data_IF_392674028269
#
_entry.id   IF_392674028269
#
_cell.length_a   1.000
_cell.length_b   1.000
_cell.length_c   1.000
_cell.angle_alpha   90.00
_cell.angle_beta   90.00
_cell.angle_gamma   90.00
#
_symmetry.space_group_name_H-M   'P 1'
#
loop_
_entity.id
_entity.type
_entity.pdbx_description
1 polymer ?
#
# COMPACT_ATOMS: atom_id res chain seq x y z
N UNK A 1 19.35 -2.55 21.09
CA UNK A 1 20.37 -1.79 19.93
C UNK A 1 20.06 -0.72 19.52
N UNK A 2 21.27 0.11 19.23
CA UNK A 2 21.75 1.45 18.60
C UNK A 2 21.04 1.14 17.01
N UNK A 3 19.52 1.13 16.89
CA UNK A 3 19.34 0.97 15.41
C UNK A 3 20.36 2.09 14.49
N UNK A 4 20.30 3.70 14.68
CA UNK A 4 20.31 4.92 14.07
C UNK A 4 22.04 4.52 13.91
N UNK A 5 22.79 4.01 14.78
CA UNK A 5 24.17 3.44 14.64
C UNK A 5 24.65 2.42 13.75
N UNK A 6 23.43 1.44 13.42
CA UNK A 6 23.53 0.44 13.12
C UNK A 6 23.25 1.44 11.34
N UNK A 7 22.34 1.42 10.97
CA UNK A 7 21.74 2.58 9.89
C UNK A 7 23.01 2.91 9.26
N UNK A 8 23.72 4.09 10.35
CA UNK A 8 25.08 4.88 9.77
C UNK A 8 26.22 3.93 9.29
N UNK A 9 26.50 2.80 9.64
CA UNK A 9 27.18 2.16 9.82
C UNK A 9 27.35 1.02 8.01
N UNK A 10 25.67 0.90 8.23
CA UNK A 10 25.13 0.07 6.58
C UNK A 10 25.68 1.57 5.42
N UNK A 11 24.94 2.59 5.79
CA UNK A 11 25.35 3.45 4.61
C UNK A 11 26.69 4.10 4.06
N UNK A 12 27.55 3.30 4.88
CA UNK A 12 28.80 3.80 4.89
C UNK A 12 29.72 1.92 4.42
N UNK A 13 28.76 1.44 4.01
CA UNK A 13 29.29 0.34 3.27
C UNK A 13 29.16 0.42 1.82
N UNK A 14 30.43 -0.37 1.47
CA UNK A 14 29.75 -0.40 -0.25
C UNK A 14 29.18 -1.43 -0.88
N UNK A 15 28.60 -2.26 0.17
CA UNK A 15 27.98 -3.34 -0.19
C UNK A 15 26.48 -3.02 -0.06
N UNK A 16 26.34 -1.34 0.55
CA UNK A 16 24.67 -1.12 0.71
C UNK A 16 24.72 0.23 -0.85
N UNK A 17 23.73 -0.27 -1.09
CA UNK A 17 23.27 0.75 -2.47
C UNK A 17 21.86 1.51 -2.02
N UNK A 18 22.00 2.46 -2.23
CA UNK A 18 20.61 3.62 -2.12
C UNK A 18 20.78 4.30 -3.21
N UNK A 19 21.44 4.52 -4.06
CA UNK A 19 20.77 5.33 -5.64
C UNK A 19 20.95 4.39 -6.26
N UNK A 20 20.90 4.63 -7.36
CA UNK A 20 20.53 4.12 -9.28
C UNK A 20 21.96 3.71 -9.58
N UNK A 21 22.37 2.70 -10.24
CA UNK A 21 23.58 2.23 -11.02
C UNK A 21 24.29 3.00 -12.30
N UNK A 22 23.01 4.28 -12.31
CA UNK A 22 23.60 5.25 -13.69
C UNK A 22 22.99 4.56 -14.74
N UNK A 23 22.07 3.90 -14.66
CA UNK A 23 21.35 3.35 -15.90
C UNK A 23 20.25 4.17 -16.33
N UNK A 24 19.91 5.52 -15.58
CA UNK A 24 18.48 6.11 -15.44
C UNK A 24 17.79 6.44 -16.60
N UNK A 25 18.39 6.80 -17.82
CA UNK A 25 17.72 6.77 -19.12
C UNK A 25 16.77 5.68 -19.95
N UNK A 26 18.21 4.62 -19.90
CA UNK A 26 17.67 3.05 -20.55
C UNK A 26 16.65 2.73 -20.26
N UNK A 27 16.60 2.63 -18.68
CA UNK A 27 15.01 1.93 -17.61
C UNK A 27 14.17 2.84 -18.00
N UNK A 28 14.17 4.67 -18.41
CA UNK A 28 12.87 5.02 -17.71
C UNK A 28 12.12 4.49 -19.60
N UNK A 29 13.12 4.78 -20.59
CA UNK A 29 12.74 4.29 -22.29
C UNK A 29 11.59 2.79 -21.15
N UNK A 30 12.44 1.71 -21.05
CA UNK A 30 11.68 0.42 -20.80
C UNK A 30 10.30 1.11 -19.88
N UNK A 31 10.62 1.16 -19.02
CA UNK A 31 9.55 1.07 -18.01
C UNK A 31 8.30 2.15 -18.45
N UNK A 32 8.51 3.20 -19.81
CA UNK A 32 7.62 4.47 -20.32
C UNK A 32 6.75 3.31 -21.42
N UNK A 33 7.71 2.48 -21.66
CA UNK A 33 7.34 1.44 -23.26
C UNK A 33 6.55 -0.01 -22.13
N UNK A 34 6.78 -0.24 -21.30
CA UNK A 34 6.22 -1.32 -20.52
C UNK A 34 5.09 -0.89 -19.35
N UNK A 35 4.95 0.50 -19.25
CA UNK A 35 3.60 0.12 -17.92
C UNK A 35 3.23 1.81 -18.89
N UNK A 36 3.50 2.48 -19.54
CA UNK A 36 2.55 3.86 -19.88
C UNK A 36 1.59 2.90 -21.22
N UNK A 37 0.41 4.03 -21.00
CA UNK A 37 -0.66 4.32 -21.94
C UNK A 37 -1.27 5.31 -23.02
N UNK A 38 -1.25 5.24 -24.38
CA UNK A 38 -1.79 6.36 -25.18
C UNK A 38 -3.56 6.58 -24.82
N UNK A 39 -3.83 5.68 -24.11
CA UNK A 39 -5.24 5.86 -24.21
C UNK A 39 -5.53 6.65 -22.86
N UNK A 40 -4.66 6.09 -22.10
CA UNK A 40 -4.68 7.07 -20.35
C UNK A 40 -4.14 8.53 -20.78
N UNK A 41 -3.34 8.77 -21.76
CA UNK A 41 -2.99 10.30 -22.07
C UNK A 41 -4.13 10.57 -22.45
N UNK A 42 -4.99 10.10 -23.49
CA UNK A 42 -5.85 11.07 -24.56
C UNK A 42 -6.54 10.99 -23.46
N UNK A 43 -7.13 10.47 -22.22
CA UNK A 43 -8.12 10.31 -21.21
C UNK A 43 -7.89 11.49 -20.59
N UNK A 44 -6.77 11.76 -20.18
CA UNK A 44 -5.89 12.74 -19.27
C UNK A 44 -6.05 14.10 -20.08
N UNK A 45 -5.66 14.46 -21.56
CA UNK A 45 -5.76 15.51 -22.38
C UNK A 45 -7.19 15.99 -22.70
N UNK A 46 -8.24 15.06 -22.32
CA UNK A 46 -9.92 15.03 -22.91
C UNK A 46 -10.98 15.74 -21.38
N UNK A 47 -9.66 15.81 -20.52
CA UNK A 47 -9.89 16.33 -19.03
C UNK A 47 -10.62 15.20 -18.13
N UNK A 48 -9.51 14.15 -18.10
CA UNK A 48 -10.17 12.88 -17.06
C UNK A 48 -11.60 11.89 -17.91
N UNK A 49 -11.80 12.39 -19.19
CA UNK A 49 -13.64 11.77 -19.51
C UNK A 49 -13.11 11.40 -20.87
N UNK A 50 -13.61 10.00 -21.09
CA UNK A 50 -13.95 9.29 -22.63
C UNK A 50 -15.34 8.82 -22.64
N UNK A 51 -15.58 9.03 -23.72
CA UNK A 51 -16.90 8.53 -24.44
C UNK A 51 -17.02 7.75 -25.29
N UNK A 52 -17.07 6.27 -25.30
CA UNK A 52 -17.47 5.36 -26.66
C UNK A 52 -18.53 4.74 -26.66
N UNK A 53 -19.91 5.01 -27.30
CA UNK A 53 -20.84 4.66 -27.43
C UNK A 53 -21.74 4.90 -26.66
N UNK A 54 -22.64 3.92 -25.63
CA UNK A 54 -23.35 3.98 -24.55
C UNK A 54 -22.08 4.39 -23.17
N UNK A 55 -21.20 3.94 -23.17
CA UNK A 55 -20.32 4.38 -21.69
C UNK A 55 -19.03 5.21 -21.90
N UNK A 56 -19.91 6.12 -20.80
CA UNK A 56 -18.58 7.12 -20.09
C UNK A 56 -17.87 7.06 -19.33
N UNK A 57 -16.58 6.78 -19.91
CA UNK A 57 -15.19 6.63 -18.49
C UNK A 57 -15.10 8.01 -17.95
N UNK A 58 -14.85 8.04 -16.41
CA UNK A 58 -14.46 8.86 -15.25
C UNK A 58 -13.19 8.54 -14.72
N UNK A 59 -11.72 8.85 -15.21
CA UNK A 59 -10.83 8.86 -14.12
C UNK A 59 -10.63 9.70 -13.24
N UNK A 60 -10.39 9.09 -12.14
CA UNK A 60 -9.96 10.40 -10.79
C UNK A 60 -8.56 11.19 -11.82
N UNK A 61 -8.45 12.13 -11.05
CA UNK A 61 -7.32 12.87 -11.40
C UNK A 61 -5.82 12.60 -11.30
N UNK A 62 -5.81 12.19 -9.90
CA UNK A 62 -4.79 11.28 -9.96
C UNK A 62 -5.03 9.60 -9.61
N UNK A 63 -4.13 8.96 -10.09
CA UNK A 63 -4.11 7.88 -10.37
C UNK A 63 -2.67 7.20 -10.84
N UNK A 64 -2.43 5.46 -10.44
CA UNK A 64 -1.42 4.78 -11.11
C UNK A 64 -0.28 4.93 -10.61
N UNK A 65 1.07 4.66 -10.83
CA UNK A 65 2.08 4.54 -10.11
C UNK A 65 2.48 6.04 -9.70
N UNK A 66 3.26 6.08 -8.09
CA UNK A 66 3.74 7.14 -7.23
C UNK A 66 4.83 7.11 -7.80
N UNK A 67 5.50 7.97 -7.62
CA UNK A 67 7.11 8.27 -7.73
C UNK A 67 7.76 7.26 -7.17
N UNK A 68 7.49 7.10 -5.68
CA UNK A 68 8.27 5.92 -4.68
C UNK A 68 8.16 4.83 -5.20
N UNK A 69 6.93 4.30 -6.04
CA UNK A 69 6.93 2.77 -7.03
C UNK A 69 7.88 3.24 -7.94
N UNK A 70 7.65 4.40 -8.76
CA UNK A 70 8.62 4.15 -10.27
C UNK A 70 9.97 4.21 -9.71
N UNK A 71 10.45 5.12 -8.82
CA UNK A 71 11.79 4.87 -8.39
C UNK A 71 12.41 3.48 -8.03
N UNK A 72 11.36 2.82 -7.26
CA UNK A 72 11.51 1.32 -6.90
C UNK A 72 11.77 0.35 -7.86
N UNK A 73 10.77 0.40 -8.68
CA UNK A 73 10.91 -0.16 -9.92
C UNK A 73 12.14 -0.12 -11.08
N UNK A 74 12.44 1.03 -11.51
CA UNK A 74 13.29 1.80 -11.63
C UNK A 74 15.20 0.84 -11.28
N UNK A 75 14.92 1.24 -10.18
CA UNK A 75 15.85 0.72 -9.16
C UNK A 75 16.67 -0.64 -9.17
N UNK A 76 14.91 -1.63 -9.17
CA UNK A 76 15.15 -2.77 -9.31
C UNK A 76 15.73 -3.19 -10.79
N UNK A 77 15.05 -2.57 -12.07
CA UNK A 77 15.92 -2.61 -13.44
C UNK A 77 17.35 -2.41 -13.64
N UNK A 78 17.74 -1.39 -13.30
CA UNK A 78 18.47 -0.96 -12.81
C UNK A 78 19.66 -2.14 -12.61
N UNK A 79 19.43 -2.58 -11.20
CA UNK A 79 20.22 -3.56 -10.51
C UNK A 79 20.29 -4.66 -11.08
N UNK A 80 19.45 -5.34 -12.49
CA UNK A 80 19.13 -6.19 -12.88
C UNK A 80 20.65 -5.93 -14.34
N UNK A 81 20.42 -4.69 -15.05
CA UNK A 81 21.15 -4.67 -15.73
C UNK A 81 22.61 -4.24 -15.24
N UNK A 82 23.16 -3.83 -14.13
CA UNK A 82 24.45 -3.31 -13.56
C UNK A 82 25.17 -4.62 -12.81
N UNK A 83 24.12 -5.90 -12.26
CA UNK A 83 24.49 -7.29 -11.76
C UNK A 83 23.99 -8.39 -13.05
N UNK A 84 24.59 -8.76 -14.25
CA UNK A 84 23.99 -9.25 -15.00
C UNK A 84 23.99 -11.20 -14.84
N UNK A 85 25.09 -11.01 -14.40
CA UNK A 85 25.21 -12.65 -13.66
C UNK A 85 25.30 -12.83 -12.32
N UNK A 86 25.13 -12.03 -11.35
CA UNK A 86 24.86 -12.33 -10.13
C UNK A 86 23.34 -12.81 -9.92
N UNK A 87 23.21 -13.14 -8.81
CA UNK A 87 21.89 -14.07 -8.15
C UNK A 87 21.35 -12.56 -7.67
N UNK A 88 19.84 -12.67 -8.23
CA UNK A 88 19.25 -11.05 -7.07
C UNK A 88 17.73 -11.84 -6.59
N UNK A 89 17.66 -11.06 -5.48
CA UNK A 89 16.71 -11.46 -4.71
C UNK A 89 15.92 -10.17 -3.89
N UNK A 90 14.83 -10.01 -4.27
CA UNK A 90 14.15 -9.34 -3.29
C UNK A 90 12.99 -10.35 -2.07
N UNK A 91 13.35 -9.39 -1.09
CA UNK A 91 12.91 -9.74 0.27
C UNK A 91 11.49 -10.49 0.12
N UNK A 92 10.61 -10.07 -0.55
CA UNK A 92 9.19 -10.18 -0.86
C UNK A 92 9.03 -9.76 -1.72
N UNK A 93 7.88 -8.87 -2.15
CA UNK A 93 7.62 -8.46 -3.42
C UNK A 93 8.04 -7.26 -3.37
N UNK A 94 8.46 -6.65 -4.92
CA UNK A 94 8.98 -5.07 -5.23
C UNK A 94 8.03 -3.74 -4.67
N UNK A 95 6.49 -3.84 -4.94
CA UNK A 95 5.52 -3.41 -4.88
C UNK A 95 4.58 -4.27 -4.85
N UNK A 96 3.53 -3.96 -4.35
CA UNK A 96 1.78 -4.86 -4.30
C UNK A 96 1.25 -4.36 -5.73
N UNK A 97 2.11 -5.04 -6.77
CA UNK A 97 1.24 -5.41 -8.05
C UNK A 97 1.91 -7.03 -8.80
N UNK A 98 0.82 -8.02 -8.97
CA UNK A 98 1.16 -9.10 -9.14
C UNK A 98 1.91 -9.34 -11.16
N UNK A 99 1.54 -7.99 -12.07
CA UNK A 99 2.18 -7.85 -12.85
C UNK A 99 3.51 -7.25 -13.15
N UNK A 100 3.71 -6.36 -12.36
CA UNK A 100 4.91 -5.94 -12.18
C UNK A 100 6.46 -6.74 -11.55
N UNK A 101 5.47 -7.87 -10.51
CA UNK A 101 6.32 -8.75 -9.55
C UNK A 101 7.01 -10.05 -10.90
N UNK A 102 5.59 -10.36 -11.26
CA UNK A 102 5.92 -11.25 -12.98
C UNK A 102 6.98 -10.72 -13.54
N UNK A 103 7.25 -9.53 -14.10
CA UNK A 103 8.44 -9.00 -14.79
C UNK A 103 9.20 -9.33 -14.51
N UNK A 104 9.17 -8.77 -13.12
CA UNK A 104 10.57 -9.18 -12.09
C UNK A 104 11.35 -10.64 -12.18
N UNK A 105 10.53 -11.64 -12.33
CA UNK A 105 10.64 -12.67 -12.21
C UNK A 105 11.42 -13.20 -13.69
N UNK A 106 10.95 -12.99 -15.03
CA UNK A 106 10.90 -12.74 -16.32
C UNK A 106 12.51 -12.38 -16.59
N UNK A 107 12.93 -11.76 -15.66
CA UNK A 107 14.24 -10.78 -15.74
C UNK A 107 15.14 -11.99 -14.63
N UNK A 108 14.84 -12.73 -14.43
CA UNK A 108 15.84 -13.81 -13.52
C UNK A 108 15.89 -12.73 -11.62
N UNK A 109 14.90 -12.17 -11.40
CA UNK A 109 15.28 -12.19 -10.18
C UNK A 109 13.87 -13.15 -9.12
N UNK A 110 14.66 -13.65 -8.41
CA UNK A 110 14.36 -14.65 -7.39
C UNK A 110 13.53 -13.60 -6.00
N UNK A 111 12.69 -14.36 -5.41
CA UNK A 111 11.93 -13.98 -4.73
C UNK A 111 11.73 -14.91 -3.32
N UNK A 112 12.28 -13.93 -1.87
CA UNK A 112 12.36 -14.92 -0.65
C UNK A 112 11.03 -15.61 -0.34
N UNK A 113 10.86 -16.41 -0.27
CA UNK A 113 9.80 -16.95 0.02
C UNK A 113 8.89 -16.81 1.57
N UNK A 114 8.07 -16.91 1.86
CA UNK A 114 7.55 -16.71 2.93
C UNK A 114 6.51 -17.63 4.09
N UNK A 115 7.04 -18.37 4.58
CA UNK A 115 6.43 -19.60 5.67
C UNK A 115 5.86 -19.30 6.42
N UNK A 116 4.77 -19.34 6.94
CA UNK A 116 3.89 -19.00 8.49
C UNK A 116 4.50 -17.63 8.62
N UNK A 117 4.54 -16.86 7.57
CA UNK A 117 4.94 -15.47 8.16
C UNK A 117 6.28 -15.07 8.44
N UNK A 118 7.16 -16.02 7.87
CA UNK A 118 8.53 -15.72 8.31
C UNK A 118 9.27 -15.61 7.11
N UNK A 119 10.02 -15.50 6.61
CA UNK A 119 10.87 -15.13 5.29
C UNK A 119 12.19 -16.31 5.18
N UNK A 120 12.25 -17.00 4.56
CA UNK A 120 13.39 -18.17 4.55
C UNK A 120 14.61 -17.66 3.68
N UNK A 121 15.57 -16.69 4.77
CA UNK A 121 16.74 -16.45 4.20
C UNK A 121 17.82 -17.65 3.62
N UNK A 122 17.67 -18.89 3.94
CA UNK A 122 18.56 -19.92 4.01
C UNK A 122 18.93 -19.71 2.29
N UNK A 123 18.18 -19.94 1.53
CA UNK A 123 18.53 -19.56 0.22
C UNK A 123 19.47 -18.94 -0.36
N UNK A 124 19.67 -17.27 0.83
CA UNK A 124 21.10 -16.62 0.17
C UNK A 124 22.48 -17.31 0.49
N UNK A 125 23.12 -16.89 -0.57
CA UNK A 125 25.04 -17.40 -0.03
C UNK A 125 25.27 -15.74 -0.59
N UNK A 126 26.29 -16.01 -0.06
CA UNK A 126 27.59 -15.00 0.52
C UNK A 126 27.88 -14.39 -1.09
N UNK A 127 27.68 -12.56 -1.43
CA UNK A 127 28.30 -12.05 -2.59
C UNK A 127 26.58 -11.98 -3.42
N UNK A 128 25.59 -12.88 -2.75
CA UNK A 128 24.03 -12.80 -3.46
C UNK A 128 23.61 -11.02 -3.29
N UNK A 129 23.08 -10.28 -4.34
CA UNK A 129 22.29 -9.08 -4.42
C UNK A 129 21.00 -8.90 -3.72
N UNK A 130 20.30 -8.74 -2.94
CA UNK A 130 19.64 -8.61 -2.37
C UNK A 130 18.82 -7.22 -2.33
N UNK A 131 17.39 -6.58 -2.87
CA UNK A 131 16.63 -5.61 -3.21
C UNK A 131 15.91 -5.85 -1.72
N UNK A 132 15.96 -4.27 -1.35
CA UNK A 132 14.74 -4.33 -0.17
C UNK A 132 13.55 -3.56 -1.33
N UNK A 133 12.73 -3.65 -0.95
CA UNK A 133 11.37 -3.20 -1.39
C UNK A 133 11.08 -1.75 -1.32
N UNK A 134 9.99 -1.30 -1.80
CA UNK A 134 9.71 -0.13 -1.85
C UNK A 134 9.18 0.57 -0.19
N UNK A 135 8.32 -0.53 0.21
CA UNK A 135 8.14 -0.49 1.79
C UNK A 135 9.09 -0.51 2.85
N UNK A 136 10.38 -1.42 2.06
CA UNK A 136 11.52 -1.26 3.35
C UNK A 136 11.14 -2.81 3.63
N UNK A 137 12.60 -2.39 5.02
CA UNK A 137 12.66 -3.98 5.56
C UNK A 137 12.91 -3.90 6.76
N UNK A 138 12.99 -4.66 7.58
CA UNK A 138 13.16 -4.57 9.08
C UNK A 138 14.61 -4.49 9.10
N UNK A 139 15.13 -3.78 10.61
CA UNK A 139 16.16 -3.72 11.54
C UNK A 139 16.89 -5.37 11.27
N UNK A 140 16.34 -6.41 11.51
CA UNK A 140 16.85 -7.59 11.81
C UNK A 140 17.00 -8.13 10.05
N UNK A 141 16.67 -8.25 9.67
CA UNK A 141 16.55 -8.29 8.12
C UNK A 141 17.86 -7.89 7.18
N UNK A 142 17.93 -6.33 7.58
CA UNK A 142 19.29 -5.81 7.25
C UNK A 142 20.68 -6.30 7.84
N UNK A 143 20.28 -6.38 8.79
CA UNK A 143 21.28 -7.50 9.88
C UNK A 143 21.58 -8.36 9.46
N UNK A 144 20.77 -9.17 9.12
CA UNK A 144 21.37 -10.54 8.67
C UNK A 144 22.11 -10.66 7.04
N UNK A 145 21.12 -9.82 6.75
CA UNK A 145 21.91 -9.34 4.97
C UNK A 145 23.36 -8.87 4.76
N UNK A 146 23.01 -7.79 6.42
CA UNK A 146 24.98 -7.91 6.15
C UNK A 146 25.90 -8.72 6.51
N UNK A 147 25.17 -9.56 7.84
CA UNK A 147 26.35 -10.96 7.98
C UNK A 147 26.32 -11.95 7.31
N UNK A 148 25.51 -12.23 5.98
CA UNK A 148 25.78 -13.02 5.25
C UNK A 148 26.42 -12.17 4.00
N UNK A 149 27.18 -11.08 4.55
CA UNK A 149 27.51 -9.99 3.24
C UNK A 149 27.30 -10.33 1.87
N UNK A 150 26.13 -10.18 1.99
CA UNK A 150 25.36 -9.53 0.64
C UNK A 150 25.24 -8.07 0.27
N UNK A 151 25.15 -7.75 -1.08
CA UNK A 151 25.23 -6.33 -1.33
C UNK A 151 23.50 -6.08 -1.55
N UNK A 152 23.48 -5.10 -0.85
CA UNK A 152 22.03 -4.77 -0.45
C UNK A 152 21.63 -3.68 -1.15
N UNK A 153 20.42 -3.53 -2.15
CA UNK A 153 19.99 -2.35 -2.92
C UNK A 153 18.67 -1.82 -2.09
N UNK A 154 19.06 -0.81 -1.71
CA UNK A 154 17.91 -0.22 -0.76
C UNK A 154 17.03 0.39 -1.83
N UNK A 155 15.60 -0.30 -2.10
CA UNK A 155 14.98 0.50 -3.19
C UNK A 155 13.55 1.26 -2.31
N UNK A 156 13.57 1.21 -0.53
CA UNK A 156 12.92 1.65 0.28
C UNK A 156 12.57 3.15 -0.13
N UNK A 157 11.13 3.45 -0.32
CA UNK A 157 10.56 4.72 -0.75
C UNK A 157 10.78 5.93 0.82
N UNK A 158 11.41 7.10 -0.02
CA UNK A 158 12.10 8.19 0.84
C UNK A 158 10.39 8.95 1.96
N UNK A 159 9.63 8.19 1.41
CA UNK A 159 8.49 8.84 2.60
C UNK A 159 8.40 7.58 3.45
N UNK A 160 8.33 6.55 3.07
CA UNK A 160 8.49 5.25 4.06
C UNK A 160 9.74 5.53 5.20
N UNK A 161 10.91 5.92 4.53
CA UNK A 161 11.87 6.68 5.61
C UNK A 161 11.97 7.36 6.26
N UNK A 162 11.08 8.23 5.89
CA UNK A 162 10.69 9.63 6.84
C UNK A 162 9.56 8.90 8.04
N UNK A 163 9.03 8.07 8.20
CA UNK A 163 8.40 7.43 9.23
C UNK A 163 9.23 6.71 10.13
N UNK A 164 10.23 6.04 9.21
CA UNK A 164 11.65 5.48 10.21
C UNK A 164 12.19 6.41 11.09
N UNK A 165 12.33 7.36 10.11
CA UNK A 165 12.96 8.88 11.40
C UNK A 165 12.44 9.51 12.40
N UNK A 166 10.78 9.32 12.16
CA UNK A 166 9.92 9.86 12.98
C UNK A 166 9.85 8.86 14.33
N UNK A 167 9.82 7.50 14.13
CA UNK A 167 9.65 6.80 15.21
C UNK A 167 11.25 6.29 15.96
N UNK A 168 12.04 6.93 15.60
CA UNK A 168 13.43 7.22 15.95
C UNK A 168 13.73 8.27 16.93
N UNK A 169 12.64 9.42 16.70
CA UNK A 169 12.51 10.42 17.45
C UNK A 169 12.09 10.50 18.46
N UNK A 170 10.87 9.44 18.33
CA UNK A 170 10.31 9.19 19.37
C UNK A 170 11.49 8.46 20.30
N UNK A 171 12.03 7.58 20.00
CA UNK A 171 13.07 6.58 20.84
C UNK A 171 13.81 7.74 21.78
N UNK A 172 14.01 8.47 20.99
CA UNK A 172 15.47 9.70 21.58
C UNK A 172 14.08 10.07 23.01
N UNK A 173 12.97 10.42 22.78
CA UNK A 173 12.17 11.13 24.09
C UNK A 173 11.53 10.23 24.83
N UNK A 174 12.20 9.00 25.13
CA UNK A 174 11.73 8.01 25.38
C UNK A 174 9.94 7.89 25.47
N UNK A 175 9.23 8.01 24.21
CA UNK A 175 7.88 8.64 24.00
C UNK A 175 8.00 6.40 23.25
N UNK A 176 6.56 6.37 23.55
CA UNK A 176 5.98 4.70 22.82
C UNK A 176 5.63 5.64 21.19
N UNK A 177 5.71 4.51 20.51
CA UNK A 177 5.06 4.67 19.11
C UNK A 177 4.11 4.26 18.98
N UNK A 178 3.16 5.00 18.86
CA UNK A 178 1.66 4.55 18.48
C UNK A 178 1.47 4.59 17.04
N UNK A 179 1.28 3.09 16.57
CA UNK A 179 1.37 3.43 14.68
C UNK A 179 0.23 3.15 14.22
N UNK A 180 -0.39 3.93 13.73
CA UNK A 180 -1.85 3.91 12.88
C UNK A 180 -1.20 3.04 11.50
N UNK A 181 -1.69 1.95 11.59
CA UNK A 181 -1.28 0.68 10.74
C UNK A 181 -1.97 -0.18 10.96
N UNK A 182 -1.30 -1.31 9.80
CA UNK A 182 -2.45 -2.74 9.77
C UNK A 182 -0.86 -3.33 10.67
N UNK A 183 -0.84 -4.24 11.47
CA UNK A 183 0.30 -4.68 12.00
C UNK A 183 0.95 -5.90 11.15
N UNK A 184 0.23 -6.82 10.34
CA UNK A 184 0.82 -7.57 9.31
C UNK A 184 1.71 -6.73 8.29
N UNK A 185 1.50 -5.82 7.73
CA UNK A 185 1.82 -4.87 6.76
C UNK A 185 3.07 -4.94 6.70
N UNK A 186 3.53 -5.43 5.52
CA UNK A 186 5.10 -4.79 5.68
C UNK A 186 5.74 -3.96 5.94
N UNK A 187 5.25 -2.64 5.58
CA UNK A 187 5.59 -1.35 5.57
C UNK A 187 5.60 -1.18 7.21
N UNK A 188 4.31 -1.66 7.85
CA UNK A 188 4.40 -1.40 9.53
C UNK A 188 5.46 -2.28 10.30
N UNK A 189 5.29 -3.69 9.60
CA UNK A 189 6.61 -4.48 10.52
C UNK A 189 8.25 -3.90 10.27
N UNK A 190 8.34 -3.49 9.31
CA UNK A 190 9.27 -3.14 9.25
C UNK A 190 9.45 -1.31 9.86
N UNK A 191 8.39 -0.88 9.61
CA UNK A 191 8.43 1.00 10.57
C UNK A 191 8.66 0.64 12.63
N UNK A 192 7.73 -1.13 12.97
CA UNK A 192 7.90 -1.18 14.47
C UNK A 192 9.45 -1.83 14.69
N UNK A 193 9.96 -2.51 13.50
CA UNK A 193 11.37 -2.55 14.02
C UNK A 193 12.76 -1.38 14.36
N UNK A 194 12.20 -0.04 14.12
CA UNK A 194 12.57 0.69 14.20
C UNK A 194 12.47 1.94 15.64
N UNK A 195 11.78 1.02 16.08
CA UNK A 195 10.79 1.93 17.05
C UNK A 195 11.52 1.16 18.54
N UNK A 196 11.47 1.77 19.63
CA UNK A 196 12.03 0.50 21.05
C UNK A 196 11.18 -0.02 21.57
N UNK A 197 9.70 0.96 21.90
CA UNK A 197 8.19 0.92 22.49
C UNK A 197 7.41 1.26 21.50
N UNK A 198 6.20 0.62 21.18
CA UNK A 198 5.29 0.37 20.05
C UNK A 198 4.44 0.14 20.58
N UNK A 199 3.01 0.47 20.12
CA UNK A 199 1.87 -0.03 19.77
C UNK A 199 1.11 0.09 18.40
N UNK A 200 0.63 -0.67 17.77
CA UNK A 200 -0.28 -0.36 16.19
C UNK A 200 -1.60 -0.55 16.83
N UNK A 201 -2.20 0.42 16.20
CA UNK A 201 -3.51 0.27 15.69
C UNK A 201 -4.33 0.56 14.60
N UNK A 202 -5.19 -0.07 14.37
CA UNK A 202 -5.67 -0.51 13.06
C UNK A 202 -6.39 0.77 12.86
N UNK A 203 -7.43 1.30 13.69
CA UNK A 203 -8.49 2.09 13.65
C UNK A 203 -9.06 3.19 14.63
N UNK A 204 -10.43 4.07 14.22
CA UNK A 204 -10.31 4.46 15.20
C UNK A 204 -10.70 4.28 16.38
N UNK A 205 -11.40 3.07 15.84
CA UNK A 205 -12.16 2.11 17.24
C UNK A 205 -10.87 1.74 18.60
N UNK A 206 -10.44 1.04 18.08
CA UNK A 206 -8.96 0.89 18.50
C UNK A 206 -8.19 1.67 19.44
N UNK A 207 -8.20 2.78 18.43
CA UNK A 207 -7.46 4.04 19.04
C UNK A 207 -8.56 4.95 20.17
N UNK A 208 -9.72 4.98 20.42
CA UNK A 208 -10.53 5.30 21.51
C UNK A 208 -10.75 3.79 22.39
N UNK A 209 -10.54 3.04 21.92
CA UNK A 209 -10.00 2.03 23.18
C UNK A 209 -8.37 2.22 24.10
N UNK A 210 -7.76 2.64 23.33
CA UNK A 210 -6.35 2.98 23.97
C UNK A 210 -6.75 4.19 25.00
N UNK A 211 -7.13 5.19 24.52
CA UNK A 211 -7.58 6.16 24.54
C UNK A 211 -7.99 6.59 25.89
N UNK A 212 -9.24 5.31 26.13
CA UNK A 212 -10.04 5.58 27.12
C UNK A 212 -9.23 4.60 28.23
N UNK A 213 -8.00 3.75 27.77
CA UNK A 213 -7.29 3.07 29.21
C UNK A 213 -6.61 4.18 29.63
N UNK A 214 -6.34 4.94 28.60
CA UNK A 214 -5.02 5.78 29.24
C UNK A 214 -6.01 6.82 30.35
N UNK A 215 -6.83 7.21 29.90
CA UNK A 215 -7.38 7.83 31.46
C UNK A 215 -8.31 7.43 32.29
N UNK A 216 -8.77 6.40 32.43
CA UNK A 216 -9.68 5.89 32.93
C UNK A 216 -8.84 4.08 33.35
N UNK A 217 -7.89 4.11 33.28
CA UNK A 217 -7.59 2.27 33.44
C UNK A 217 -8.52 1.44 32.88
N UNK A 218 -8.17 0.13 33.15
CA UNK A 218 -8.63 -1.04 32.60
C UNK A 218 -8.04 -2.17 33.15
N UNK A 219 -8.48 -3.47 32.59
CA UNK A 219 -7.70 -4.72 32.59
C UNK A 219 -6.67 -5.05 31.92
N UNK A 220 -6.17 -5.36 32.55
CA UNK A 220 -4.49 -4.95 31.58
C UNK A 220 -4.30 -6.35 31.12
N UNK A 221 -4.68 -7.44 31.37
CA UNK A 221 -4.58 -8.25 30.55
C UNK A 221 -5.27 -8.51 29.38
N UNK A 222 -6.67 -8.38 29.19
CA UNK A 222 -7.33 -7.83 28.14
C UNK A 222 -6.88 -7.35 27.43
N UNK A 223 -6.45 -5.96 27.73
CA UNK A 223 -5.07 -4.94 26.79
C UNK A 223 -4.33 -6.02 25.97
N UNK A 224 -3.59 -6.57 27.14
CA UNK A 224 -2.29 -7.42 26.31
C UNK A 224 -2.65 -8.39 25.50
N UNK A 225 -3.86 -8.95 25.31
CA UNK A 225 -4.52 -10.03 24.72
C UNK A 225 -5.07 -9.34 23.77
N UNK A 226 -5.62 -8.21 23.32
CA UNK A 226 -6.07 -7.13 22.29
C UNK A 226 -4.87 -6.67 21.26
N UNK A 227 -4.07 -6.90 21.92
CA UNK A 227 -2.99 -6.32 21.37
C UNK A 227 -1.37 -6.94 21.15
N UNK A 228 -1.84 -8.47 21.34
CA UNK A 228 -0.70 -9.28 21.79
C UNK A 228 0.28 -9.58 20.25
N UNK A 229 -0.11 -9.36 19.28
CA UNK A 229 0.56 -9.49 18.29
C UNK A 229 1.17 -7.55 17.28
N UNK A 230 0.05 -6.71 18.35
CA UNK A 230 0.56 -5.39 18.06
C UNK A 230 1.08 -4.47 18.57
N UNK A 231 1.90 -5.09 19.60
CA UNK A 231 3.07 -4.18 20.57
C UNK A 231 4.01 -4.80 20.53
N UNK A 232 5.21 -4.15 21.28
CA UNK A 232 6.29 -4.25 21.34
C UNK A 232 6.61 -5.80 22.79
N UNK A 233 7.58 -6.34 22.06
CA UNK A 233 7.89 -7.34 23.71
C UNK A 233 7.99 -6.71 25.15
N UNK A 234 7.33 -7.20 26.13
CA UNK A 234 7.26 -7.05 27.49
C UNK A 234 6.32 -5.41 27.21
N UNK A 235 5.52 -4.76 26.50
CA UNK A 235 4.33 -3.81 26.44
C UNK A 235 3.98 -4.01 28.18
N UNK A 236 3.81 -2.95 28.78
CA UNK A 236 3.22 -2.71 29.63
C UNK A 236 2.10 -0.90 29.71
N UNK A 237 0.70 -1.40 29.44
CA UNK A 237 -0.01 -0.10 29.11
C UNK A 237 0.30 0.37 30.01
N UNK A 238 0.61 0.47 31.44
CA UNK A 238 0.13 1.32 32.52
C UNK A 238 1.40 2.19 32.60
N UNK A 239 3.10 1.57 32.18
CA UNK A 239 4.15 2.90 31.97
C UNK A 239 4.22 3.43 30.49
N UNK A 240 3.99 2.29 29.57
CA UNK A 240 4.53 2.71 28.32
C UNK A 240 3.26 3.53 27.74
N UNK A 241 2.05 3.35 28.08
CA UNK A 241 1.35 5.05 27.61
C UNK A 241 1.31 6.30 28.30
N UNK A 242 2.58 6.09 29.00
CA UNK A 242 3.29 7.67 30.06
C UNK A 242 3.19 8.40 28.92
N UNK A 243 3.75 8.50 28.08
CA UNK A 243 4.25 9.15 26.89
C UNK A 243 4.23 8.86 25.69
N UNK A 244 3.81 9.42 24.97
CA UNK A 244 3.84 8.38 23.07
C UNK A 244 3.77 9.83 22.05
N UNK A 245 3.67 9.31 21.25
CA UNK A 245 4.37 9.21 20.08
C UNK A 245 3.34 8.84 18.57
N UNK A 246 3.08 9.92 17.57
CA UNK A 246 2.15 9.30 16.30
C UNK A 246 3.02 9.18 14.86
N UNK A 247 2.68 7.89 14.70
CA UNK A 247 3.58 7.57 12.89
C UNK A 247 2.09 7.25 13.00
N UNK A 248 2.56 6.70 11.63
CA UNK A 248 1.40 6.09 10.34
C UNK A 248 2.13 5.37 9.30
N UNK A 249 1.52 4.61 8.76
CA UNK A 249 1.88 3.70 7.74
C UNK A 249 1.40 4.99 6.45
N UNK A 250 2.19 4.92 5.53
CA UNK A 250 2.09 6.14 4.63
C UNK A 250 0.68 5.93 3.60
N UNK A 251 -0.07 4.93 3.75
CA UNK A 251 -0.95 4.38 3.22
C UNK A 251 -2.25 4.53 3.34
N UNK A 252 -2.49 4.57 4.96
CA UNK A 252 -3.70 4.80 5.55
C UNK A 252 -4.39 5.77 5.21
N UNK A 253 -5.93 5.79 5.53
CA UNK A 253 -6.92 6.91 5.31
C UNK A 253 -6.72 8.12 6.33
N UNK A 254 -6.03 9.26 5.14
CA UNK A 254 -6.00 10.52 5.84
C UNK A 254 -7.09 11.34 6.88
N UNK A 255 -8.28 10.95 6.63
CA UNK A 255 -8.89 11.56 7.68
C UNK A 255 -8.85 10.80 8.94
N UNK A 256 -9.22 9.30 8.59
CA UNK A 256 -8.88 8.24 9.96
C UNK A 256 -7.76 9.01 10.78
N UNK A 257 -6.51 9.03 10.11
CA UNK A 257 -5.61 9.61 10.73
C UNK A 257 -5.15 10.58 11.58
N UNK A 258 -5.45 12.25 10.98
CA UNK A 258 -5.84 13.02 11.57
C UNK A 258 -6.84 13.33 12.96
N UNK A 259 -8.33 12.15 12.90
CA UNK A 259 -8.95 12.15 14.02
C UNK A 259 -7.97 11.38 14.73
N UNK A 260 -7.66 10.55 14.51
CA UNK A 260 -6.86 9.31 15.52
C UNK A 260 -5.62 10.58 16.12
N UNK A 261 -4.98 11.03 16.05
CA UNK A 261 -3.97 12.05 15.63
C UNK A 261 -4.62 13.26 17.19
N UNK A 262 -5.94 13.97 16.66
CA UNK A 262 -6.51 14.71 17.63
C UNK A 262 -6.86 13.66 18.87
N UNK A 263 -7.79 12.65 18.84
CA UNK A 263 -7.96 12.22 19.88
C UNK A 263 -6.79 12.01 20.97
N UNK A 264 -5.51 10.98 20.71
CA UNK A 264 -4.18 11.36 21.55
C UNK A 264 -4.03 12.70 22.08
N UNK A 265 -4.00 13.64 21.13
CA UNK A 265 -3.43 14.99 21.76
C UNK A 265 -4.41 15.24 22.96
N UNK A 266 -5.94 15.05 22.51
CA UNK A 266 -7.00 15.80 23.50
C UNK A 266 -6.79 14.79 24.65
N UNK A 267 -6.61 13.03 24.18
CA UNK A 267 -6.46 12.32 25.53
C UNK A 267 -5.07 12.92 26.54
N UNK A 268 -4.25 12.75 25.94
CA UNK A 268 -2.58 13.79 26.68
C UNK A 268 -2.97 14.80 28.06
N UNK A 269 -3.88 15.10 26.82
CA UNK A 269 -3.96 17.06 27.15
C UNK A 269 -4.82 17.12 28.92
N UNK A 270 -6.02 16.04 28.29
CA UNK A 270 -7.09 15.64 29.48
C UNK A 270 -6.10 15.06 30.52
N UNK A 271 -5.51 14.44 30.59
CA UNK A 271 -4.85 13.53 31.71
C UNK A 271 -3.37 14.23 32.27
N UNK A 272 -2.72 14.78 31.57
CA UNK A 272 -1.35 15.72 31.97
C UNK A 272 -1.18 17.08 32.17
N UNK A 273 -2.65 17.81 31.73
CA UNK A 273 -2.58 19.19 31.43
C UNK A 273 -2.15 19.65 30.01
N UNK A 274 -2.25 20.80 29.81
CA UNK A 274 -1.71 21.74 28.74
C UNK A 274 -0.30 22.06 28.98
N UNK A 275 0.15 22.25 30.21
CA UNK A 275 1.71 22.70 30.12
C UNK A 275 2.42 21.92 29.77
N UNK A 276 1.83 20.14 30.34
CA UNK A 276 2.89 19.20 30.14
C UNK A 276 2.27 18.52 28.89
N UNK A 277 1.75 18.54 27.91
CA UNK A 277 1.56 18.05 26.73
C UNK A 277 2.88 18.24 26.12
N UNK A 278 3.57 18.53 25.85
CA UNK A 278 4.99 18.46 24.92
C UNK A 278 5.90 17.23 25.62
N UNK A 279 5.65 17.03 27.02
CA UNK A 279 6.47 15.91 27.66
C UNK A 279 5.80 14.44 27.11
N UNK A 280 4.80 14.80 27.12
CA UNK A 280 3.82 13.39 26.66
C UNK A 280 3.12 13.06 25.86
N UNK A 281 3.24 14.17 24.77
CA UNK A 281 2.81 13.71 23.52
C UNK A 281 3.60 14.25 22.51
N UNK A 282 3.77 13.64 21.09
CA UNK A 282 4.10 13.99 20.06
C UNK A 282 3.34 13.43 18.72
N UNK A 283 3.17 14.46 17.47
CA UNK A 283 2.59 13.66 16.56
C UNK A 283 3.25 14.30 15.43
N UNK A 284 3.31 13.61 14.79
CA UNK A 284 3.73 13.60 12.64
C UNK A 284 2.80 13.35 12.06
N UNK A 285 2.47 14.25 10.95
CA UNK A 285 2.03 13.28 9.94
C UNK A 285 2.71 12.70 8.74
N UNK A 286 2.69 11.43 8.64
CA UNK A 286 3.12 10.77 7.93
C UNK A 286 2.95 9.90 6.48
N UNK A 287 1.53 10.67 6.43
CA UNK A 287 0.93 10.02 5.45
C UNK A 287 1.67 10.48 4.25
N UNK A 288 1.97 9.78 3.42
CA UNK A 288 2.55 10.33 2.01
C UNK A 288 1.75 11.38 0.87
N UNK A 289 2.28 12.38 0.14
CA UNK A 289 1.65 13.12 -0.85
C UNK A 289 1.08 12.52 -1.72
N UNK A 290 1.37 11.30 -2.26
CA UNK A 290 0.84 10.36 -3.21
C UNK A 290 -0.61 9.85 -3.03
N UNK A 291 -0.27 9.31 -1.21
CA UNK A 291 -1.89 8.58 -0.99
C UNK A 291 -2.71 9.53 -0.78
N UNK A 292 -2.60 10.83 -0.14
CA UNK A 292 -3.41 12.45 0.05
C UNK A 292 -3.66 13.06 -1.22
N UNK A 293 -2.67 12.84 -2.30
CA UNK A 293 -3.61 13.28 -3.62
C UNK A 293 -4.23 12.36 -4.43
N UNK A 294 -4.38 11.00 -4.39
CA UNK A 294 -5.03 9.61 -4.62
C UNK A 294 -6.63 10.08 -4.07
N UNK A 295 -6.44 10.46 -2.35
CA UNK A 295 -7.59 10.11 -1.74
C UNK A 295 -8.62 11.33 -2.32
N UNK A 296 -7.98 12.62 -2.15
CA UNK A 296 -8.19 13.93 -2.79
C UNK A 296 -8.99 13.70 -4.66
N UNK A 297 -8.61 13.08 -5.14
CA UNK A 297 -8.85 12.83 -6.49
C UNK A 297 -9.87 12.01 -7.01
N UNK A 298 -9.66 11.32 -5.02
CA UNK A 298 -11.04 9.90 -5.35
C UNK A 298 -12.20 10.43 -4.95
N UNK A 299 -12.32 11.60 -3.73
CA UNK A 299 -13.12 12.66 -3.42
C UNK A 299 -13.97 13.49 -4.26
N UNK A 300 -12.85 13.90 -5.04
CA UNK A 300 -13.67 15.16 -5.94
C UNK A 300 -14.36 14.00 -7.18
N UNK A 301 -14.07 12.84 -7.75
CA UNK A 301 -14.50 12.11 -8.52
C UNK A 301 -16.13 11.38 -8.20
N UNK A 302 -15.84 10.74 -6.73
CA UNK A 302 -17.29 10.46 -6.22
C UNK A 302 -18.32 11.32 -5.99
N UNK A 303 -17.83 12.61 -5.73
CA UNK A 303 -19.58 13.91 -6.11
C UNK A 303 -20.11 14.03 -7.73
N UNK A 304 -19.15 13.24 -8.11
CA UNK A 304 -20.15 13.47 -9.89
C UNK A 304 -20.98 12.13 -9.56
N UNK A 305 -22.08 12.53 -11.00
CA UNK A 305 -22.88 11.12 -11.32
C UNK A 305 -22.54 9.96 -11.70
N UNK A 306 -21.87 8.89 -10.69
CA UNK A 306 -21.53 7.70 -11.42
C UNK A 306 -22.21 6.55 -10.72
N UNK A 307 -22.70 5.67 -11.74
CA UNK A 307 -23.36 4.40 -12.17
C UNK A 307 -22.54 3.55 -11.19
N UNK A 308 -21.45 3.28 -11.45
CA UNK A 308 -20.21 2.80 -10.72
C UNK A 308 -19.31 2.96 -10.77
N UNK A 309 -17.72 2.56 -9.41
CA UNK A 309 -16.75 2.89 -9.61
C UNK A 309 -15.84 1.02 -9.78
N UNK A 310 -14.89 1.39 -10.62
CA UNK A 310 -14.05 -0.01 -10.85
C UNK A 310 -12.64 0.93 -10.37
N UNK A 311 -12.14 0.17 -9.53
CA UNK A 311 -10.79 0.65 -8.43
C UNK A 311 -9.65 -0.77 -8.65
N UNK A 312 -8.82 -0.48 -9.20
CA UNK A 312 -7.98 -0.93 -10.12
C UNK A 312 -6.36 -1.10 -9.33
N UNK A 313 -5.88 -1.87 -8.75
CA UNK A 313 -4.65 -2.39 -7.88
C UNK A 313 -4.58 -3.89 -7.27
N UNK A 314 -3.40 -4.42 -6.92
CA UNK A 314 -2.94 -5.56 -6.35
C UNK A 314 -4.39 -5.53 -4.78
N UNK A 315 -4.91 -6.63 -4.65
CA UNK A 315 -5.47 -6.87 -3.40
C UNK A 315 -5.18 -6.86 -2.25
N UNK A 316 -3.52 -6.76 -1.83
CA UNK A 316 -2.97 -6.57 -0.99
C UNK A 316 -2.09 -5.00 -0.38
N UNK A 317 -2.81 -4.28 -1.55
CA UNK A 317 -2.60 -3.01 -1.51
C UNK A 317 -3.52 -2.00 -0.64
N UNK A 318 -3.18 -1.84 0.40
CA UNK A 318 -3.69 -0.50 1.26
C UNK A 318 -4.01 0.43 0.93
N UNK A 319 -3.40 1.30 -0.16
CA UNK A 319 -4.01 2.36 -0.53
C UNK A 319 -5.24 2.02 -1.84
N UNK A 320 -5.26 0.99 -2.45
CA UNK A 320 -6.12 0.25 -3.50
C UNK A 320 -7.49 0.37 -2.68
N UNK A 321 -7.26 -0.62 -1.11
CA UNK A 321 -8.37 -0.79 -0.86
C UNK A 321 -8.90 0.36 0.24
N UNK A 322 -8.31 1.61 0.37
CA UNK A 322 -9.07 2.94 1.09
C UNK A 322 -9.57 3.61 -0.35
N UNK A 323 -9.13 3.85 -1.85
CA UNK A 323 -9.87 3.75 -2.00
C UNK A 323 -11.13 3.45 -2.72
N UNK A 324 -11.59 2.28 -2.80
CA UNK A 324 -12.48 1.40 -2.49
C UNK A 324 -13.39 1.63 -1.53
N UNK A 325 -13.02 1.86 -0.20
CA UNK A 325 -13.48 2.36 0.68
C UNK A 325 -14.61 3.58 0.73
N UNK A 326 -13.64 4.66 0.07
CA UNK A 326 -14.27 6.07 -0.23
C UNK A 326 -15.52 6.08 -1.10
N UNK A 327 -15.57 4.86 -2.49
CA UNK A 327 -16.41 4.93 -3.31
C UNK A 327 -17.81 4.15 -2.09
N UNK A 328 -17.16 3.54 -1.54
CA UNK A 328 -18.81 2.37 -1.14
C UNK A 328 -19.24 3.42 0.40
N UNK A 329 -18.55 4.34 1.05
CA UNK A 329 -19.42 5.45 1.93
C UNK A 329 -19.53 6.10 1.29
N UNK A 330 -19.53 6.42 0.12
CA UNK A 330 -20.62 7.52 -0.39
C UNK A 330 -21.96 6.86 -1.13
N UNK A 331 -22.02 5.60 -1.03
CA UNK A 331 -23.29 4.68 -1.76
C UNK A 331 -23.26 4.29 -3.33
N UNK A 332 -21.85 4.44 -3.93
CA UNK A 332 -21.37 4.24 -4.96
C UNK A 332 -21.42 2.29 -5.18
N UNK A 333 -21.83 1.83 -5.70
CA UNK A 333 -21.00 0.20 -6.33
C UNK A 333 -19.81 0.67 -6.75
N UNK A 334 -19.02 -0.57 -5.79
CA UNK A 334 -17.61 0.03 -6.49
C UNK A 334 -17.13 -1.70 -6.05
N UNK A 335 -16.45 -1.94 -7.54
CA UNK A 335 -15.19 -3.28 -7.87
C UNK A 335 -13.79 -2.99 -7.83
N UNK A 336 -13.45 -4.02 -6.45
CA UNK A 336 -11.40 -4.03 -6.81
C UNK A 336 -11.62 -5.07 -7.46
N UNK A 337 -10.39 -4.70 -8.85
CA UNK A 337 -9.96 -5.68 -9.35
C UNK A 337 -8.61 -5.61 -9.86
N UNK A 338 -7.52 -6.28 -9.39
CA UNK A 338 -6.09 -6.53 -9.93
C UNK A 338 -5.82 -6.54 -10.99
N UNK A 339 -6.53 -6.88 -11.68
CA UNK A 339 -5.94 -6.74 -13.38
C UNK A 339 -7.42 -7.15 -14.15
N UNK A 340 -7.21 -6.51 -15.58
CA UNK A 340 -8.46 -6.66 -16.76
C UNK A 340 -8.95 -8.25 -16.82
N UNK A 341 -8.41 -9.09 -16.88
CA UNK A 341 -8.32 -10.53 -16.90
C UNK A 341 -9.87 -10.74 -15.86
N UNK A 342 -9.89 -10.29 -14.83
CA UNK A 342 -11.08 -10.17 -13.38
C UNK A 342 -12.20 -9.85 -14.38
N UNK A 343 -12.72 -9.21 -15.79
CA UNK A 343 -13.09 -8.81 -16.62
C UNK A 343 -13.70 -10.20 -17.42
N UNK A 344 -14.70 -11.02 -16.80
CA UNK A 344 -15.13 -11.93 -17.64
C UNK A 344 -16.18 -11.67 -18.84
N UNK A 345 -15.79 -13.05 -20.09
CA UNK A 345 -17.32 -12.97 -20.83
C UNK A 345 -18.59 -13.12 -20.08
N UNK A 346 -19.48 -12.90 -20.94
CA UNK A 346 -20.98 -12.59 -20.11
C UNK A 346 -21.03 -11.65 -19.16
N UNK A 347 -20.92 -10.60 -18.95
CA UNK A 347 -20.70 -9.22 -18.23
C UNK A 347 -20.43 -9.90 -16.45
N UNK A 348 -19.51 -10.94 -16.47
CA UNK A 348 -19.15 -11.37 -15.66
C UNK A 348 -17.78 -10.76 -15.06
N UNK A 349 -17.97 -10.56 -13.30
CA UNK A 349 -17.22 -9.71 -12.67
C UNK A 349 -16.33 -10.38 -11.47
N UNK A 350 -15.31 -11.09 -11.29
CA UNK A 350 -14.39 -11.40 -10.06
C UNK A 350 -13.86 -10.11 -9.56
N UNK A 351 -14.33 -9.95 -8.41
CA UNK A 351 -13.83 -8.70 -7.74
C UNK A 351 -13.89 -9.20 -6.25
N UNK A 352 -12.63 -8.09 -5.42
CA UNK A 352 -12.28 -7.99 -4.22
C UNK A 352 -13.55 -7.48 -3.32
N UNK A 353 -14.49 -7.72 -2.67
CA UNK A 353 -15.11 -6.85 -1.48
C UNK A 353 -14.37 -6.61 -0.62
N UNK A 354 -14.96 -5.31 0.52
CA UNK A 354 -14.44 -5.16 1.67
C UNK A 354 -14.16 -6.55 2.50
N UNK A 355 -13.35 -6.49 3.13
CA UNK A 355 -13.19 -7.54 3.92
C UNK A 355 -13.71 -8.87 4.04
N UNK A 356 -13.78 -9.22 2.52
CA UNK A 356 -14.90 -10.08 2.09
C UNK A 356 -13.78 -10.78 0.92
N UNK A 357 -13.66 -12.83 1.12
CA UNK A 357 -12.97 -13.37 -0.13
C UNK A 357 -13.27 -12.88 -1.99
N UNK A 358 -12.66 -13.20 -2.59
CA UNK A 358 -13.03 -12.85 -4.00
C UNK A 358 -14.13 -13.54 -4.16
N UNK A 359 -15.01 -12.39 -4.90
CA UNK A 359 -16.58 -12.75 -5.23
C UNK A 359 -16.75 -12.87 -6.58
N UNK A 360 -17.92 -13.54 -7.30
CA UNK A 360 -18.06 -13.09 -8.37
C UNK A 360 -19.55 -12.55 -8.74
N UNK A 361 -19.82 -11.37 -9.64
CA UNK A 361 -20.49 -10.43 -9.65
C UNK A 361 -21.31 -10.94 -11.11
N UNK A 362 -22.34 -11.27 -11.56
CA UNK A 362 -23.55 -11.64 -12.83
C UNK A 362 -23.97 -9.92 -13.04
N UNK A 363 -23.89 -9.63 -14.07
CA UNK A 363 -24.65 -8.61 -14.59
C UNK A 363 -24.16 -7.12 -13.92
N UNK A 364 -22.70 -7.28 -13.74
CA UNK A 364 -22.34 -6.40 -12.87
C UNK A 364 -22.35 -4.94 -13.95
N UNK A 365 -22.23 -5.18 -15.13
CA UNK A 365 -22.37 -3.54 -15.46
C UNK A 365 -23.54 -3.80 -16.64
N UNK A 366 -24.56 -2.62 -15.94
CA UNK A 366 -25.93 -2.36 -16.21
C UNK A 366 -25.96 -2.17 -17.80
N UNK A 367 -27.54 -2.74 -18.21
CA UNK A 367 -27.82 -2.05 -19.51
C UNK A 367 -28.12 -0.29 -19.60
N UNK A 368 -28.28 -0.22 -21.29
CA UNK A 368 -28.06 1.15 -21.21
C UNK A 368 -27.25 1.91 -21.19
N UNK A 369 -27.13 3.58 -21.72
CA UNK A 369 -25.96 4.38 -21.15
C UNK A 369 -25.74 4.49 -19.11
N UNK A 370 -24.06 4.36 -19.71
CA UNK A 370 -23.80 4.31 -18.56
C UNK A 370 -21.96 5.31 -18.29
N UNK A 371 -22.13 5.52 -16.97
CA UNK A 371 -20.76 6.45 -16.05
C UNK A 371 -20.29 6.05 -15.65
N UNK A 372 -18.73 5.49 -15.65
CA UNK A 372 -18.14 4.67 -14.79
C UNK A 372 -16.76 5.58 -14.43
N UNK A 373 -16.67 5.54 -13.10
CA UNK A 373 -15.64 5.95 -12.57
C UNK A 373 -14.89 4.71 -12.36
N UNK A 374 -13.41 5.27 -12.43
CA UNK A 374 -12.26 4.68 -12.84
C UNK A 374 -10.81 5.36 -12.11
N UNK A 375 -10.15 4.66 -10.98
CA UNK A 375 -9.25 5.31 -10.28
C UNK A 375 -8.45 3.74 -10.14
N UNK A 376 -7.23 4.20 -9.42
CA UNK A 376 -6.10 2.90 -9.44
C UNK A 376 -4.86 3.23 -7.94
N UNK A 377 -4.96 2.00 -7.66
CA UNK A 377 -3.94 2.48 -6.45
C UNK A 377 -2.32 3.19 -7.06
N UNK A 378 -1.47 3.39 -6.11
CA UNK A 378 -0.10 4.14 -6.34
C UNK A 378 1.04 3.02 -6.74
N UNK A 379 0.15 1.55 -6.86
CA UNK A 379 1.21 0.65 -7.71
C UNK A 379 1.04 0.03 -9.11
N UNK A 380 -0.19 0.62 -9.82
CA UNK A 380 -1.32 0.29 -10.48
C UNK A 380 -0.37 0.35 -11.69
N UNK A 381 0.10 -0.18 -13.06
CA UNK A 381 0.40 0.56 -13.87
C UNK A 381 -0.72 1.00 -14.91
N UNK A 382 -0.50 2.25 -15.65
CA UNK A 382 -1.32 3.30 -16.80
C UNK A 382 -2.18 1.99 -17.59
N UNK A 383 -1.04 0.91 -18.29
CA UNK A 383 -1.49 -0.12 -18.86
C UNK A 383 -2.68 -0.64 -18.27
N UNK A 384 -2.60 -1.47 -17.16
CA UNK A 384 -3.72 -2.61 -16.94
C UNK A 384 -4.82 -1.66 -16.88
N UNK A 385 -4.67 0.04 -16.42
CA UNK A 385 -6.14 0.67 -16.50
C UNK A 385 -6.52 0.95 -17.75
N UNK A 386 -6.00 0.69 -18.84
CA UNK A 386 -6.19 0.87 -20.09
C UNK A 386 -6.67 -1.13 -20.71
N UNK A 387 -6.60 -1.98 -20.38
CA UNK A 387 -6.85 -3.22 -20.38
C UNK A 387 -8.33 -3.25 -19.82
N UNK A 388 -8.64 -2.98 -18.68
CA UNK A 388 -9.68 -2.77 -17.71
C UNK A 388 -10.92 -1.71 -18.47
N UNK A 389 -10.37 -0.89 -19.24
CA UNK A 389 -11.20 0.22 -20.13
C UNK A 389 -11.59 -0.60 -21.24
N UNK A 390 -10.87 -1.15 -21.78
CA UNK A 390 -11.27 -1.56 -23.29
C UNK A 390 -12.18 -3.05 -22.71
N UNK A 391 -11.77 -3.98 -22.13
CA UNK A 391 -12.59 -5.02 -21.32
C UNK A 391 -14.36 -3.86 -21.40
N UNK A 392 -14.33 -3.46 -20.63
CA UNK A 392 -15.31 -2.33 -20.63
C UNK A 392 -16.22 -1.79 -21.44
N UNK A 393 -15.31 -1.21 -22.43
CA UNK A 393 -16.10 -1.16 -23.55
C UNK A 393 -16.36 -2.85 -24.64
N UNK A 394 -15.66 -3.22 -24.76
CA UNK A 394 -15.69 -4.69 -25.62
C UNK A 394 -17.04 -5.59 -24.82
N UNK A 395 -17.45 -4.75 -23.75
CA UNK A 395 -18.18 -6.00 -22.93
C UNK A 395 -19.76 -5.40 -23.78
N UNK A 396 -19.82 -3.99 -23.66
CA UNK A 396 -20.80 -3.38 -24.04
C UNK A 396 -20.93 -3.16 -25.70
N UNK A 397 -19.68 -3.58 -26.19
CA UNK A 397 -20.47 -3.85 -27.89
C UNK A 397 -21.26 -4.89 -28.09
N UNK A 398 -20.66 -6.10 -27.25
CA UNK A 398 -20.93 -6.89 -27.25
C UNK A 398 -22.55 -7.00 -27.40
N UNK A 399 -24.06 -7.47 -28.26
CA UNK A 399 -25.48 -7.42 -28.02
C UNK A 399 -25.58 -8.54 -26.81
N UNK A 400 -26.35 -7.87 -25.67
CA UNK A 400 -26.74 -9.23 -24.94
C UNK A 400 -27.60 -10.42 -25.80
N UNK A 401 -26.83 -11.85 -26.06
CA UNK A 401 -27.51 -12.76 -26.82
C UNK A 401 -28.67 -13.07 -25.96
N UNK A 402 -30.06 -12.82 -26.11
CA UNK A 402 -30.71 -13.23 -25.38
C UNK A 402 -31.08 -14.92 -25.45
N UNK A 403 -30.57 -15.81 -24.73
CA UNK A 403 -31.06 -17.13 -24.89
C UNK A 403 -32.31 -17.32 -24.64
N UNK A 404 -33.20 -17.28 -25.55
CA UNK A 404 -34.37 -17.28 -25.76
C UNK A 404 -34.84 -19.12 -25.38
N UNK A 405 -35.37 -19.71 -24.50
CA UNK A 405 -35.44 -20.86 -23.94
C UNK A 405 -36.49 -21.33 -24.86
N UNK A 406 -35.73 -22.39 -25.55
CA UNK A 406 -36.70 -22.96 -26.46
C UNK A 406 -38.14 -23.61 -25.88
N UNK A 407 -38.82 -23.19 -25.97
CA UNK A 407 -40.31 -24.26 -25.34
C UNK A 407 -39.96 -24.97 -26.16
N UNK A 408 -40.00 -26.17 -25.93
CA UNK A 408 -40.63 -27.71 -26.87
C UNK A 408 -41.89 -27.74 -27.28
N UNK A 409 -42.42 -27.86 -27.91
CA UNK A 409 -43.87 -28.20 -27.77
C UNK A 409 -43.77 -29.95 -27.82
N UNK A 410 -44.22 -30.03 -27.12
CA UNK A 410 -45.16 -31.26 -26.74
C UNK A 410 -45.92 -31.97 -27.77
N UNK A 411 -45.95 -32.09 -28.94
CA UNK A 411 -46.92 -33.36 -29.42
C UNK A 411 -46.36 -34.92 -29.48
#
# INVERSE_FOLDING_TARGET
MDTKAFKRSLHSSENYHRKGFGHQAEVATQLQSEYNSNLIQEIRDNNYRLQRGEVTIRLAESFGFCWGVERAVAMAYETRQHFPTERIWITNEIIHNPSVNQRLREMEVGFISVEQGKKDFSVLDTGDVVILPAFGASVQEMQLLTEKNCKIVDTTCPWVSKVWNTVEKHKKKDCTSIIHGKYKHEETVATSSFANKYLVVLNLQEAQYVANYILNGGDKDEFLEKFSRACSAGFDPEQDLERIGIANQTTMLKSETEQIGKLFERTMMKKYGPARLNEHFQSFNTICDATQERQDAMFELVEEKLDLMLVIGGFNSSNTTHLQEIAIERGIPSYHIDSAQRIGSGNRLEHKPLNEDLAVKENWLPSGSIVVGITSGASTPDKVVEEAIEKIFELKATPAVTMVAAESPLY
#
